data_IF_507165272034
#
_entry.id   IF_507165272034
#
_cell.length_a   1.000
_cell.length_b   1.000
_cell.length_c   1.000
_cell.angle_alpha   90.00
_cell.angle_beta   90.00
_cell.angle_gamma   90.00
#
_symmetry.space_group_name_H-M   'P 1'
#
loop_
_entity.id
_entity.type
_entity.pdbx_description
1 polymer ?
#
# COMPACT_ATOMS: atom_id res chain seq x y z
N UNK A 1 -8.53 21.94 -16.77
CA UNK A 1 -10.23 22.11 -16.63
C UNK A 1 -10.33 20.42 -17.36
N UNK A 2 -9.83 19.86 -18.31
CA UNK A 2 -9.56 18.43 -18.80
C UNK A 2 -8.70 17.19 -17.45
N UNK A 3 -8.28 17.36 -16.82
CA UNK A 3 -7.43 16.88 -16.09
C UNK A 3 -8.28 16.49 -14.62
N UNK A 4 -9.07 17.36 -14.41
CA UNK A 4 -10.19 17.15 -13.17
C UNK A 4 -11.14 16.66 -13.38
N UNK A 5 -11.81 16.40 -14.80
CA UNK A 5 -12.50 15.77 -15.30
C UNK A 5 -12.47 14.42 -15.55
N UNK A 6 -10.88 14.33 -15.84
CA UNK A 6 -10.30 13.02 -15.86
C UNK A 6 -10.54 12.52 -14.87
N UNK A 7 -10.01 12.94 -13.44
CA UNK A 7 -10.26 12.38 -12.24
C UNK A 7 -11.42 12.00 -11.72
N UNK A 8 -12.16 12.63 -12.07
CA UNK A 8 -13.48 12.15 -11.77
C UNK A 8 -14.20 11.39 -12.49
N UNK A 9 -13.72 11.15 -13.61
CA UNK A 9 -14.41 9.70 -14.15
C UNK A 9 -13.72 8.43 -14.06
N UNK A 10 -12.07 8.98 -13.73
CA UNK A 10 -11.62 7.90 -13.15
C UNK A 10 -11.66 7.70 -11.78
N UNK A 11 -12.80 8.50 -10.84
CA UNK A 11 -13.06 7.60 -9.54
C UNK A 11 -14.49 6.53 -10.03
N UNK A 12 -14.91 7.74 -10.71
CA UNK A 12 -16.45 6.46 -10.97
C UNK A 12 -15.53 4.92 -11.59
N UNK A 13 -15.15 5.55 -12.99
CA UNK A 13 -14.54 3.90 -13.15
C UNK A 13 -14.04 3.24 -12.38
N UNK A 14 -13.10 3.43 -11.45
CA UNK A 14 -12.81 2.63 -10.36
C UNK A 14 -13.52 1.90 -9.38
N UNK A 15 -14.90 2.44 -9.39
CA UNK A 15 -15.91 1.96 -8.98
C UNK A 15 -16.21 0.43 -9.30
N UNK A 16 -15.82 0.40 -10.43
CA UNK A 16 -16.26 -0.97 -10.98
C UNK A 16 -15.30 -1.82 -10.98
N UNK A 17 -15.30 -3.01 -10.76
CA UNK A 17 -14.53 -3.99 -10.81
C UNK A 17 -13.82 -4.45 -11.96
N UNK A 18 -14.06 -4.67 -13.20
CA UNK A 18 -13.86 -5.09 -14.48
C UNK A 18 -12.86 -3.58 -14.64
N UNK A 19 -12.67 -2.60 -14.85
CA UNK A 19 -12.09 -1.37 -14.77
C UNK A 19 -10.75 -1.17 -13.92
N UNK A 20 -10.60 -1.64 -12.56
CA UNK A 20 -9.79 -1.62 -11.67
C UNK A 20 -8.56 -2.66 -11.95
N UNK A 21 -9.15 -3.43 -12.84
CA UNK A 21 -8.34 -4.96 -12.83
C UNK A 21 -6.94 -4.20 -14.38
N UNK A 22 -8.14 -3.72 -15.67
CA UNK A 22 -7.54 -3.08 -16.75
C UNK A 22 -6.23 -2.02 -16.39
N UNK A 23 -6.74 -0.85 -15.06
CA UNK A 23 -6.44 0.28 -14.50
C UNK A 23 -4.87 -0.22 -13.86
N UNK A 24 -5.24 -1.24 -13.23
CA UNK A 24 -3.38 -2.00 -12.75
C UNK A 24 -2.90 -2.82 -13.91
N UNK A 25 -3.19 -3.19 -14.45
CA UNK A 25 -2.41 -3.68 -15.81
C UNK A 25 -1.62 -2.99 -16.31
N UNK A 26 -2.15 -1.75 -16.45
CA UNK A 26 -1.31 -1.05 -17.23
C UNK A 26 -0.83 0.15 -16.58
N UNK A 27 0.00 -0.31 -15.39
CA UNK A 27 0.80 0.85 -14.45
C UNK A 27 0.25 1.93 -14.01
N UNK A 28 -1.26 1.87 -14.13
CA UNK A 28 -2.32 2.96 -13.42
C UNK A 28 -1.99 3.89 -12.28
N UNK A 29 -2.06 2.86 -11.23
CA UNK A 29 -1.17 3.07 -9.78
C UNK A 29 0.09 3.89 -9.68
N UNK A 30 0.85 3.34 -10.18
CA UNK A 30 2.62 3.82 -10.03
C UNK A 30 2.26 5.33 -11.03
N UNK A 31 1.52 5.13 -12.25
CA UNK A 31 1.49 6.51 -12.96
C UNK A 31 0.44 7.59 -11.84
N UNK A 32 -0.18 7.07 -11.35
CA UNK A 32 -1.23 8.27 -10.43
C UNK A 32 -0.18 8.64 -9.35
N UNK A 33 0.40 7.99 -8.76
CA UNK A 33 1.90 8.35 -8.02
C UNK A 33 3.10 9.31 -8.57
N UNK A 34 3.15 8.50 -9.49
CA UNK A 34 4.65 9.67 -9.89
C UNK A 34 4.14 11.16 -10.02
N UNK A 35 2.23 10.95 -10.67
CA UNK A 35 2.14 12.77 -10.97
C UNK A 35 2.09 13.37 -9.29
N UNK A 36 1.03 12.68 -8.67
CA UNK A 36 1.14 13.29 -7.26
C UNK A 36 2.54 13.66 -6.47
N UNK A 37 3.84 12.52 -6.77
CA UNK A 37 4.98 12.82 -6.52
C UNK A 37 5.82 14.08 -7.02
N UNK A 38 5.20 13.99 -8.24
CA UNK A 38 5.86 15.36 -8.59
C UNK A 38 5.33 16.78 -8.74
N UNK A 39 4.61 16.81 -7.73
CA UNK A 39 3.72 18.20 -7.06
C UNK A 39 3.47 18.98 -8.16
N UNK A 40 3.53 18.85 -9.50
CA UNK A 40 3.42 19.65 -10.54
C UNK A 40 1.77 20.02 -10.58
N UNK A 41 0.82 19.08 -10.19
CA UNK A 41 -0.77 19.47 -10.43
C UNK A 41 -1.07 19.75 -8.94
N UNK A 42 -2.76 20.74 -9.58
CA UNK A 42 -3.16 21.53 -8.54
C UNK A 42 -3.74 21.00 -7.80
N UNK A 43 -4.10 21.14 -6.72
CA UNK A 43 -4.14 20.44 -5.11
C UNK A 43 -5.54 19.80 -5.43
N UNK A 44 -6.75 20.17 -6.35
CA UNK A 44 -7.78 19.81 -6.54
C UNK A 44 -7.81 18.21 -7.09
N UNK A 45 -6.41 18.07 -8.21
CA UNK A 45 -6.01 16.81 -8.81
C UNK A 45 -5.37 16.22 -7.84
N UNK A 46 -4.49 16.57 -6.87
CA UNK A 46 -4.10 15.80 -6.38
C UNK A 46 -5.12 14.64 -5.30
N UNK A 47 -5.96 15.23 -4.73
CA UNK A 47 -7.10 15.41 -4.15
C UNK A 47 -7.97 14.04 -4.86
N UNK A 48 -8.18 13.94 -5.78
CA UNK A 48 -8.68 13.40 -7.00
C UNK A 48 -8.13 11.87 -7.03
N UNK A 49 -6.89 12.28 -7.64
CA UNK A 49 -5.81 10.72 -7.57
C UNK A 49 -5.54 10.45 -6.31
N UNK A 50 -5.70 10.82 -5.39
CA UNK A 50 -5.47 10.23 -3.83
C UNK A 50 -6.85 9.10 -3.93
N UNK A 51 -7.74 10.02 -3.73
CA UNK A 51 -9.20 8.72 -4.02
C UNK A 51 -9.07 8.21 -4.74
N UNK A 52 -8.46 8.15 -5.96
CA UNK A 52 -8.48 6.67 -6.87
C UNK A 52 -7.31 5.38 -6.31
N UNK A 53 -6.86 6.01 -5.32
CA UNK A 53 -5.57 4.86 -5.05
C UNK A 53 -6.03 4.52 -3.90
N UNK A 54 -6.70 5.19 -3.06
CA UNK A 54 -7.33 4.31 -1.64
C UNK A 54 -9.14 3.57 -1.89
N UNK A 55 -9.35 3.82 -3.55
CA UNK A 55 -10.44 2.66 -3.53
C UNK A 55 -9.71 1.56 -4.48
N UNK A 56 -9.03 1.12 -4.47
CA UNK A 56 -8.23 0.26 -5.30
C UNK A 56 -8.08 -1.02 -4.31
N UNK A 57 -8.14 -0.66 -2.89
CA UNK A 57 -8.09 -1.67 -2.14
C UNK A 57 -9.55 -2.27 -1.39
N UNK A 58 -10.52 -1.35 -1.56
CA UNK A 58 -12.11 -1.35 -1.59
C UNK A 58 -12.08 -2.57 -1.34
N UNK A 59 -11.94 -3.45 -2.34
CA UNK A 59 -12.85 -5.05 -3.21
C UNK A 59 -11.97 -6.01 -2.65
N UNK A 60 -12.39 -6.95 -1.27
CA UNK A 60 -11.51 -8.02 -0.97
C UNK A 60 -10.91 -8.56 -1.82
N UNK A 61 -11.73 -9.26 -3.15
CA UNK A 61 -10.86 -9.59 -4.02
C UNK A 61 -10.18 -9.20 -5.46
N UNK A 62 -9.98 -8.16 -5.00
CA UNK A 62 -9.17 -7.24 -5.05
C UNK A 62 -7.70 -7.22 -4.64
N UNK A 63 -7.98 -6.58 -3.29
CA UNK A 63 -6.91 -7.02 -2.53
C UNK A 63 -6.06 -7.94 -2.41
N UNK A 64 -6.81 -9.30 -2.17
CA UNK A 64 -6.29 -10.90 -2.56
C UNK A 64 -5.77 -10.62 -3.75
N UNK A 65 -5.47 -10.38 -4.69
CA UNK A 65 -4.31 -10.17 -5.76
C UNK A 65 -3.88 -8.90 -6.33
N UNK A 66 -3.74 -8.24 -5.51
CA UNK A 66 -2.84 -7.05 -5.44
C UNK A 66 -1.27 -7.38 -5.33
N UNK A 67 -0.84 -8.75 -4.64
CA UNK A 67 0.35 -9.14 -4.57
C UNK A 67 0.77 -9.57 -5.32
N UNK A 68 0.01 -10.54 -6.06
CA UNK A 68 0.34 -10.98 -7.57
C UNK A 68 0.18 -10.16 -8.72
N UNK A 69 -0.24 -9.08 -8.48
CA UNK A 69 -0.37 -7.86 -9.36
C UNK A 69 0.85 -7.05 -8.88
N UNK A 70 2.27 -7.28 -8.22
CA UNK A 70 3.20 -6.51 -8.17
C UNK A 70 3.19 -5.25 -7.28
N UNK A 71 1.72 -4.87 -6.87
CA UNK A 71 1.22 -3.37 -6.36
C UNK A 71 1.98 -2.89 -5.44
N UNK A 72 2.63 -3.67 -4.30
CA UNK A 72 3.07 -3.69 -3.14
C UNK A 72 4.44 -3.28 -3.26
N UNK A 73 5.69 -3.78 -4.01
CA UNK A 73 6.90 -3.60 -4.04
C UNK A 73 6.60 -2.35 -4.94
N UNK A 74 6.08 -1.94 -5.70
CA UNK A 74 5.69 -0.62 -6.42
C UNK A 74 5.80 0.86 -5.51
N UNK A 75 4.57 0.15 -4.61
CA UNK A 75 4.14 1.51 -3.33
C UNK A 75 5.53 1.36 -2.08
N UNK A 76 6.15 -0.07 -2.10
CA UNK A 76 7.34 0.54 -0.99
C UNK A 76 8.41 1.37 -1.90
N UNK A 77 8.45 1.21 -3.16
CA UNK A 77 9.63 2.07 -3.81
C UNK A 77 9.50 3.52 -3.63
N UNK A 78 8.06 3.71 -3.79
CA UNK A 78 7.55 5.20 -4.07
C UNK A 78 7.71 5.66 -2.72
N UNK A 79 7.30 4.95 -1.62
CA UNK A 79 7.16 5.71 -0.12
C UNK A 79 8.67 5.80 0.31
N UNK A 80 9.91 4.77 0.00
CA UNK A 80 10.77 5.57 -0.01
C UNK A 80 11.77 7.19 -0.47
N UNK A 81 11.31 6.81 -1.83
CA UNK A 81 11.05 8.00 -2.65
C UNK A 81 10.70 9.46 -1.73
N UNK A 82 9.80 9.41 -0.90
CA UNK A 82 8.32 10.20 -1.23
C UNK A 82 9.11 10.81 -0.08
N UNK A 83 9.56 12.65 -0.26
CA UNK A 83 9.44 13.56 0.66
C UNK A 83 7.88 14.13 0.79
N UNK A 84 6.67 13.65 0.50
CA UNK A 84 5.35 14.33 0.73
C UNK A 84 4.80 13.56 1.84
N UNK A 85 4.34 14.61 2.93
CA UNK A 85 3.22 13.87 3.57
C UNK A 85 2.19 13.05 3.14
N UNK A 86 1.59 14.22 1.83
CA UNK A 86 -0.04 13.74 1.36
C UNK A 86 0.25 11.69 0.68
N UNK A 87 1.60 11.93 -0.08
CA UNK A 87 1.64 10.67 -0.54
C UNK A 87 1.95 9.70 0.30
N UNK A 88 2.26 9.66 1.35
CA UNK A 88 3.10 8.81 2.24
C UNK A 88 1.65 8.32 3.15
N UNK A 89 0.70 9.32 3.59
CA UNK A 89 -0.41 9.33 3.91
C UNK A 89 -1.49 7.91 2.88
N UNK A 90 -1.51 8.33 2.03
CA UNK A 90 -2.17 7.56 0.91
C UNK A 90 -1.67 5.93 1.02
N UNK A 91 -0.09 5.78 0.84
CA UNK A 91 0.12 4.71 0.81
C UNK A 91 0.43 3.88 1.49
N UNK A 92 -0.01 4.32 3.27
CA UNK A 92 0.37 3.81 4.30
C UNK A 92 -1.42 3.49 4.41
N UNK A 93 -2.28 4.23 4.14
CA UNK A 93 -3.65 3.81 4.54
C UNK A 93 -3.71 2.58 2.96
N UNK A 94 -3.35 2.48 2.53
CA UNK A 94 -3.66 1.10 1.09
C UNK A 94 -3.09 0.68 1.48
N UNK A 95 -1.54 0.38 2.28
CA UNK A 95 -0.76 -0.98 2.83
C UNK A 95 -2.12 -1.60 4.32
N UNK A 96 -2.32 -0.84 5.07
CA UNK A 96 -3.04 -0.73 5.96
C UNK A 96 -4.70 -1.53 5.31
N UNK A 97 -5.21 -1.32 4.64
CA UNK A 97 -6.52 -1.76 4.12
C UNK A 97 -6.04 -2.80 3.00
N UNK A 98 -4.60 -3.35 2.56
CA UNK A 98 -4.31 -4.73 1.77
C UNK A 98 -4.03 -5.61 3.46
N UNK A 99 -4.54 -5.25 4.64
CA UNK A 99 -4.47 -5.89 5.98
C UNK A 99 -5.50 -6.22 6.18
N UNK A 100 -6.19 -5.14 6.56
CA UNK A 100 -7.67 -5.04 7.12
C UNK A 100 -8.70 -5.98 6.43
N UNK A 101 -8.76 -5.53 5.02
CA UNK A 101 -9.69 -5.51 3.57
C UNK A 101 -10.06 -7.16 3.18
N UNK A 102 -8.70 -8.17 3.20
CA UNK A 102 -8.79 -9.35 2.76
C UNK A 102 -9.75 -10.51 3.82
N UNK A 103 -10.89 -10.89 2.86
CA UNK A 103 -11.55 -11.89 3.88
C UNK A 103 -10.76 -12.80 4.94
N UNK A 104 -10.14 -13.57 3.95
CA UNK A 104 -9.23 -14.47 4.50
C UNK A 104 -7.82 -14.37 5.38
N UNK A 105 -7.18 -14.37 6.02
CA UNK A 105 -6.43 -14.40 7.00
C UNK A 105 -4.74 -14.32 6.71
N UNK A 106 -4.68 -15.82 5.77
CA UNK A 106 -3.67 -16.15 4.76
C UNK A 106 -2.88 -15.51 3.96
N UNK A 107 -4.18 -14.46 3.18
CA UNK A 107 -3.55 -12.98 2.19
C UNK A 107 -2.99 -12.14 3.02
N UNK A 108 -4.37 -11.84 4.03
CA UNK A 108 -3.38 -10.81 4.76
C UNK A 108 -1.98 -10.71 5.52
N UNK A 109 -1.80 -12.21 5.54
CA UNK A 109 -0.28 -12.93 6.05
C UNK A 109 0.86 -12.45 4.65
N UNK A 110 0.27 -13.34 3.82
CA UNK A 110 1.25 -13.00 2.68
C UNK A 110 1.34 -11.22 2.64
N UNK A 111 0.51 -10.52 2.34
CA UNK A 111 0.61 -9.17 1.89
C UNK A 111 1.83 -8.45 3.30
N UNK A 112 1.61 -9.05 4.28
CA UNK A 112 2.80 -8.47 5.12
C UNK A 112 4.10 -9.22 5.01
N UNK A 113 4.37 -10.21 4.22
CA UNK A 113 5.25 -11.29 4.03
C UNK A 113 5.69 -10.26 2.67
N UNK A 114 5.02 -9.87 1.76
CA UNK A 114 5.08 -8.92 0.68
C UNK A 114 6.04 -7.45 0.72
N UNK A 115 5.41 -6.85 1.40
CA UNK A 115 5.39 -5.62 2.34
C UNK A 115 7.19 -5.23 3.52
N UNK A 116 7.56 -7.04 3.93
CA UNK A 116 8.42 -7.08 4.03
C UNK A 116 9.38 -6.77 3.44
N UNK A 117 9.57 -8.54 2.57
CA UNK A 117 10.71 -8.45 1.25
C UNK A 117 10.76 -7.04 0.60
N UNK A 118 9.77 -6.08 0.57
CA UNK A 118 9.61 -5.05 -0.20
C UNK A 118 10.60 -3.81 0.60
N UNK A 119 11.36 -4.42 2.08
CA UNK A 119 11.42 -3.00 3.17
C UNK A 119 10.39 -2.24 3.69
N UNK A 120 9.60 -2.23 3.45
CA UNK A 120 8.33 -1.53 4.20
C UNK A 120 8.99 -1.24 5.76
N UNK A 121 9.21 -2.49 6.55
CA UNK A 121 9.41 -1.88 7.53
C UNK A 121 10.44 -0.68 7.93
N UNK A 122 11.61 -0.95 7.14
CA UNK A 122 12.81 -0.07 7.16
C UNK A 122 12.47 1.43 7.20
N UNK A 123 11.64 1.32 6.06
CA UNK A 123 10.60 2.85 5.91
C UNK A 123 9.72 3.57 6.99
N UNK A 124 9.07 2.48 7.74
CA UNK A 124 8.39 2.63 8.83
C UNK A 124 9.17 3.69 9.95
N UNK A 125 10.35 2.71 9.89
CA UNK A 125 11.37 2.74 11.11
C UNK A 125 11.78 4.35 10.82
N UNK A 126 12.29 4.53 9.46
CA UNK A 126 12.15 6.28 9.18
C UNK A 126 11.52 6.95 9.75
N UNK A 127 10.15 6.76 9.22
CA UNK A 127 9.06 8.13 9.50
C UNK A 127 8.91 8.07 11.04
N UNK A 128 8.88 6.94 11.94
CA UNK A 128 8.98 7.10 13.42
C UNK A 128 10.35 8.16 13.86
N UNK A 129 11.49 8.13 13.22
CA UNK A 129 12.28 9.29 13.49
C UNK A 129 12.44 10.37 13.43
N UNK A 130 11.44 10.71 12.34
CA UNK A 130 10.31 11.85 12.36
C UNK A 130 9.68 12.75 12.83
N UNK A 131 9.85 13.81 13.30
CA UNK A 131 8.35 14.38 13.82
C UNK A 131 7.37 14.66 13.11
N UNK A 132 6.66 13.66 12.50
CA UNK A 132 5.40 13.42 12.40
C UNK A 132 4.34 14.31 13.17
N UNK A 133 3.46 15.48 12.42
CA UNK A 133 2.45 16.25 13.19
C UNK A 133 0.96 15.18 12.67
N UNK A 134 0.97 14.36 11.52
CA UNK A 134 -0.53 14.19 11.32
C UNK A 134 -0.24 12.83 11.93
N UNK A 135 -1.53 13.00 12.50
CA UNK A 135 -1.88 11.78 13.47
C UNK A 135 -2.53 10.43 12.98
N UNK A 136 -3.20 10.54 11.69
CA UNK A 136 -3.57 9.68 10.67
C UNK A 136 -1.93 8.71 10.60
N UNK A 137 -1.29 9.44 10.07
CA UNK A 137 0.31 8.91 9.40
C UNK A 137 0.78 8.11 10.49
N UNK A 138 0.90 8.80 12.01
CA UNK A 138 1.49 8.45 12.91
C UNK A 138 0.74 6.97 13.65
N UNK A 139 -0.57 6.65 13.46
CA UNK A 139 -1.65 5.54 13.66
C UNK A 139 -1.14 4.57 12.51
N UNK A 140 -1.54 4.85 11.61
CA UNK A 140 -1.25 3.87 10.36
C UNK A 140 0.31 2.97 10.30
N UNK A 141 1.11 4.17 10.87
CA UNK A 141 2.83 3.74 10.96
C UNK A 141 2.69 2.49 12.13
N UNK A 142 2.31 2.79 13.33
CA UNK A 142 1.91 2.04 14.69
C UNK A 142 1.26 0.47 14.11
N UNK A 143 0.55 1.05 13.64
CA UNK A 143 -0.65 -0.26 13.07
C UNK A 143 0.36 -1.21 12.29
N UNK A 144 1.12 -0.49 10.96
CA UNK A 144 1.83 -1.75 10.57
C UNK A 144 3.00 -1.57 10.72
N UNK A 145 3.78 -1.44 11.46
CA UNK A 145 4.89 -1.99 12.69
C UNK A 145 4.60 -3.11 13.32
N UNK A 146 3.60 -3.01 14.09
CA UNK A 146 2.68 -4.33 14.84
C UNK A 146 2.27 -5.49 13.84
N UNK A 147 1.63 -5.15 12.84
CA UNK A 147 1.42 -6.53 12.13
C UNK A 147 2.87 -6.86 11.19
N UNK A 148 3.43 -5.78 10.71
CA UNK A 148 4.84 -6.51 9.91
C UNK A 148 5.64 -6.92 10.56
N UNK A 149 5.73 -6.65 12.15
CA UNK A 149 6.26 -7.13 13.07
C UNK A 149 6.71 -8.33 13.39
N UNK A 150 4.71 -8.74 13.77
CA UNK A 150 4.49 -9.86 14.62
C UNK A 150 4.19 -10.85 13.06
N UNK A 151 4.08 -10.69 11.81
CA UNK A 151 4.48 -11.93 10.78
C UNK A 151 5.79 -11.82 10.65
N UNK A 152 6.88 -10.99 10.46
CA UNK A 152 8.16 -11.63 11.25
C UNK A 152 8.79 -12.62 11.78
N UNK A 153 7.99 -12.11 13.13
CA UNK A 153 8.35 -13.43 14.16
C UNK A 153 7.27 -14.64 14.26
N UNK A 154 6.15 -14.42 13.47
CA UNK A 154 5.55 -15.96 13.25
C UNK A 154 6.13 -16.75 11.88
N UNK A 155 6.97 -15.78 11.20
CA UNK A 155 8.09 -16.68 10.22
C UNK A 155 9.58 -17.66 10.64
N UNK A 156 10.27 -16.48 11.46
CA UNK A 156 11.31 -17.03 12.38
C UNK A 156 11.07 -18.60 12.98
N UNK A 157 9.64 -18.34 13.84
CA UNK A 157 9.63 -19.24 14.66
C UNK A 157 9.10 -20.79 13.56
N UNK A 158 8.58 -20.55 12.80
CA UNK A 158 8.24 -22.02 11.56
C UNK A 158 9.60 -22.31 11.09
N UNK A 159 10.47 -21.60 10.63
CA UNK A 159 11.50 -21.96 10.03
C UNK A 159 13.10 -22.31 11.57
N UNK A 160 12.35 -21.95 12.25
CA UNK A 160 13.84 -22.70 13.55
C UNK A 160 12.77 -24.16 13.75
N UNK A 161 11.64 -24.07 13.97
CA UNK A 161 10.76 -25.36 14.15
C UNK A 161 11.09 -26.28 13.02
N UNK A 162 11.24 -26.19 11.90
CA UNK A 162 11.00 -26.50 10.07
C UNK A 162 12.61 -27.62 10.42
N UNK A 163 13.91 -26.62 10.78
CA UNK A 163 14.90 -26.99 10.78
C UNK A 163 15.25 -28.05 11.63
N UNK A 164 14.98 -27.98 13.45
CA UNK A 164 14.99 -29.20 13.83
C UNK A 164 14.15 -30.02 13.94
N UNK A 165 12.98 -30.43 13.11
CA UNK A 165 12.73 -31.69 12.89
C UNK A 165 13.13 -32.59 11.44
N UNK A 166 13.87 -31.27 10.56
CA UNK A 166 14.94 -32.14 9.29
C UNK A 166 16.25 -32.61 9.75
N UNK A 167 16.96 -32.26 11.03
CA UNK A 167 18.09 -31.99 11.57
C UNK A 167 18.10 -33.27 12.87
N UNK A 168 17.17 -33.85 13.41
CA UNK A 168 16.94 -34.86 14.26
C UNK A 168 16.59 -35.96 13.65
#
# INVERSE_FOLDING_TARGET
RGLLFVGRCLQVVLRHDEYRLAFIKVGGPSTLLKVLASGQVNFQIQYQLMFCLRLLPFNPKFAQKMNKLGVIPILADILSDSVREEVTRIILAVFRNLIEKPEEPNIAKEHCIAMVQSKVLKQLSILEQHKLDDEDIVEDVQFLNEKLQASVQDLSSFDEYATEVKCG
#
